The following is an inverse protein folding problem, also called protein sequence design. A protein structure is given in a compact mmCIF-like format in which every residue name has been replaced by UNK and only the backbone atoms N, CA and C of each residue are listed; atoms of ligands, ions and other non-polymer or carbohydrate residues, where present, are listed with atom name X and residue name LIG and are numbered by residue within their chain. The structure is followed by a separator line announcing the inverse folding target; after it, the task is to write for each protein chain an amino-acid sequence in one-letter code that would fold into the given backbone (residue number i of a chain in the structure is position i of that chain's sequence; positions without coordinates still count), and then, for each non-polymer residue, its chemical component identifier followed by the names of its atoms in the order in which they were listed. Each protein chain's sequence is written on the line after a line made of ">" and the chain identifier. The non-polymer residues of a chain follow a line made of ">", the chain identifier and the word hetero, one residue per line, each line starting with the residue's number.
data_IF_781167968329
#
_entry.id   IF_781167968329
#
_cell.length_a   1.000
_cell.length_b   1.000
_cell.length_c   1.000
_cell.angle_alpha   90.00
_cell.angle_beta   90.00
_cell.angle_gamma   90.00
#
_symmetry.space_group_name_H-M   'P 1'
#
loop_
_entity.id
_entity.type
_entity.pdbx_description
1 polymer ?
#
# COMPACT_ATOMS: atom_id res chain seq x y z
N UNK A 1 25.90 -0.85 -20.91
CA UNK A 1 25.20 -1.67 -21.53
C UNK A 1 23.92 -1.52 -20.57
N UNK A 2 23.05 -0.06 -21.31
CA UNK A 2 21.84 0.91 -20.30
C UNK A 2 20.69 0.22 -20.62
N UNK A 3 20.01 -0.55 -20.29
CA UNK A 3 18.44 -0.79 -20.32
C UNK A 3 17.54 -0.55 -19.54
N UNK A 4 17.47 0.38 -18.22
CA UNK A 4 16.70 0.25 -17.50
C UNK A 4 15.49 1.14 -17.21
N UNK A 5 16.28 2.37 -17.75
CA UNK A 5 15.26 4.21 -17.87
C UNK A 5 14.47 4.31 -18.59
N UNK A 6 14.31 3.20 -19.59
CA UNK A 6 13.72 3.72 -20.96
C UNK A 6 12.11 3.31 -21.08
N UNK A 7 11.94 1.80 -20.68
CA UNK A 7 10.65 1.06 -20.37
C UNK A 7 9.87 1.67 -18.97
N UNK A 8 10.20 2.25 -18.24
CA UNK A 8 9.26 2.79 -17.11
C UNK A 8 8.77 4.29 -17.19
N UNK A 9 9.91 5.22 -18.08
CA UNK A 9 9.66 6.19 -18.67
C UNK A 9 7.98 5.62 -19.67
N UNK A 10 8.44 4.80 -20.41
CA UNK A 10 7.24 4.58 -21.65
C UNK A 10 5.85 4.40 -20.99
N UNK A 11 5.94 3.56 -20.01
CA UNK A 11 4.04 3.43 -19.45
C UNK A 11 3.76 4.53 -18.68
N UNK A 12 5.19 5.60 -17.91
CA UNK A 12 4.55 6.65 -17.48
C UNK A 12 3.67 7.78 -18.39
N UNK A 13 4.07 7.41 -19.68
CA UNK A 13 3.42 8.68 -21.13
C UNK A 13 2.30 7.96 -21.47
N UNK A 14 1.95 6.81 -21.41
CA UNK A 14 0.77 6.06 -21.93
C UNK A 14 -0.51 6.42 -21.05
N UNK A 15 -0.32 6.62 -19.76
CA UNK A 15 -1.16 7.37 -18.67
C UNK A 15 -1.45 8.95 -18.76
N UNK A 16 -0.35 9.45 -19.51
CA UNK A 16 -0.95 11.10 -19.04
C UNK A 16 -1.38 11.53 -20.28
N UNK A 17 -1.54 11.04 -21.45
CA UNK A 17 -1.79 11.18 -22.85
C UNK A 17 -3.66 11.29 -22.97
N UNK A 18 -4.49 11.60 -22.18
CA UNK A 18 -5.72 12.23 -21.65
C UNK A 18 -5.75 13.79 -21.98
N UNK A 19 -5.75 13.83 -23.01
CA UNK A 19 -6.29 15.01 -24.19
C UNK A 19 -7.97 15.81 -23.01
N UNK A 20 -7.65 16.88 -22.50
CA UNK A 20 -8.77 17.31 -22.10
C UNK A 20 -9.17 18.25 -22.88
N UNK A 21 -10.47 17.76 -23.68
CA UNK A 21 -11.61 18.72 -24.73
C UNK A 21 -12.02 19.28 -23.76
N UNK A 22 -12.40 20.71 -23.57
CA UNK A 22 -13.02 21.30 -22.73
C UNK A 22 -14.74 20.91 -23.74
N UNK A 23 -15.22 20.46 -23.19
CA UNK A 23 -17.07 20.52 -23.60
C UNK A 23 -17.49 19.06 -23.57
N UNK A 24 -17.07 18.18 -23.37
CA UNK A 24 -17.45 16.59 -23.46
C UNK A 24 -17.61 15.73 -22.61
N UNK A 25 -17.46 15.65 -21.48
CA UNK A 25 -17.03 14.18 -20.86
C UNK A 25 -17.33 12.84 -21.27
N UNK A 26 -17.35 12.76 -22.20
CA UNK A 26 -17.41 10.86 -22.56
C UNK A 26 -15.85 10.46 -22.43
N UNK A 27 -15.71 9.87 -21.90
CA UNK A 27 -14.67 9.03 -21.37
C UNK A 27 -14.74 7.45 -22.54
N UNK A 28 -14.21 7.60 -23.82
CA UNK A 28 -14.23 6.42 -24.35
C UNK A 28 -13.30 5.84 -24.34
N UNK A 29 -12.90 5.05 -23.34
CA UNK A 29 -11.76 3.73 -22.86
C UNK A 29 -12.29 3.08 -24.31
N UNK A 30 -10.85 3.04 -25.04
CA UNK A 30 -11.24 2.53 -26.16
C UNK A 30 -10.10 1.05 -25.36
N UNK A 31 -10.38 -0.16 -24.92
CA UNK A 31 -9.81 -1.22 -24.77
C UNK A 31 -9.43 -1.76 -26.54
N UNK A 32 -7.88 -1.77 -26.29
CA UNK A 32 -7.88 -3.04 -27.18
C UNK A 32 -7.54 -4.42 -26.81
N UNK A 33 -9.26 -5.23 -26.59
CA UNK A 33 -9.37 -6.07 -26.48
C UNK A 33 -8.08 -6.89 -27.38
N UNK A 34 -7.18 -7.58 -27.00
CA UNK A 34 -6.23 -8.61 -27.64
C UNK A 34 -7.24 -9.99 -26.75
N UNK A 35 -7.51 -10.57 -28.04
CA UNK A 35 -8.29 -11.82 -27.92
C UNK A 35 -7.48 -12.62 -27.96
N UNK A 36 -7.57 -13.83 -27.05
CA UNK A 36 -6.76 -15.08 -26.63
C UNK A 36 -6.18 -16.25 -27.86
N UNK A 37 -5.34 -15.55 -28.06
CA UNK A 37 -4.40 -16.23 -29.23
C UNK A 37 -3.09 -16.49 -28.81
N UNK A 38 -2.59 -17.51 -29.08
CA UNK A 38 -1.22 -17.24 -28.96
C UNK A 38 0.12 -15.97 -28.20
N UNK A 39 0.57 -16.54 -26.91
CA UNK A 39 1.00 -15.52 -25.98
C UNK A 39 2.02 -16.66 -25.90
N UNK A 40 3.26 -16.91 -26.94
CA UNK A 40 4.48 -17.06 -27.25
C UNK A 40 5.39 -15.73 -26.94
N UNK A 41 6.05 -15.76 -26.12
CA UNK A 41 7.23 -14.47 -26.10
C UNK A 41 7.13 -13.45 -25.01
N UNK A 42 6.38 -13.50 -24.29
CA UNK A 42 6.43 -12.28 -23.37
C UNK A 42 6.94 -12.83 -22.35
N UNK A 43 8.40 -12.91 -21.63
CA UNK A 43 8.30 -13.25 -20.47
C UNK A 43 8.49 -12.27 -19.78
N UNK A 44 7.16 -12.51 -18.44
CA UNK A 44 7.11 -11.50 -17.67
C UNK A 44 8.40 -11.42 -16.80
N UNK A 45 8.90 -10.36 -16.52
CA UNK A 45 9.84 -9.98 -15.42
C UNK A 45 9.95 -10.80 -14.64
N UNK A 46 10.84 -11.32 -13.92
CA UNK A 46 11.01 -12.37 -12.87
C UNK A 46 11.02 -11.55 -11.57
N UNK A 47 11.00 -10.47 -11.58
CA UNK A 47 10.80 -9.47 -10.32
C UNK A 47 9.67 -8.30 -9.97
N UNK A 48 8.55 -8.73 -11.23
CA UNK A 48 7.61 -7.57 -10.24
C UNK A 48 7.45 -7.85 -8.94
N UNK A 49 7.19 -6.69 -8.53
CA UNK A 49 6.92 -6.42 -6.91
C UNK A 49 5.63 -6.57 -6.86
N UNK A 50 5.21 -8.01 -6.04
CA UNK A 50 3.76 -8.42 -5.18
C UNK A 50 3.42 -7.46 -4.60
N UNK A 51 2.13 -6.94 -4.57
CA UNK A 51 0.96 -6.31 -3.59
C UNK A 51 -0.20 -6.48 -3.29
N UNK A 52 -0.67 -7.18 -2.19
CA UNK A 52 -1.57 -7.64 -1.47
C UNK A 52 -2.49 -6.01 -1.50
N UNK A 53 -3.82 -6.02 -2.43
CA UNK A 53 -4.79 -4.88 -2.36
C UNK A 53 -6.12 -6.08 -1.17
N UNK A 54 -6.26 -5.18 -0.34
CA UNK A 54 -7.64 -5.86 0.11
C UNK A 54 -8.70 -4.33 0.23
N UNK A 55 -9.72 -5.08 0.17
CA UNK A 55 -11.09 -4.22 0.52
C UNK A 55 -12.15 -5.01 1.75
N UNK A 56 -13.16 -4.30 2.06
CA UNK A 56 -14.06 -4.85 3.37
C UNK A 56 -15.31 -5.40 2.34
N UNK A 57 -15.68 -6.25 2.95
CA UNK A 57 -17.42 -7.14 2.06
C UNK A 57 -18.14 -6.03 2.66
N UNK A 58 -19.48 -6.12 2.81
CA UNK A 58 -20.72 -5.73 3.19
C UNK A 58 -20.51 -5.43 4.74
N UNK A 59 -21.26 -4.71 5.27
CA UNK A 59 -21.28 -4.15 6.84
C UNK A 59 -22.28 -3.56 6.84
N UNK A 60 -23.33 -4.78 7.96
CA UNK A 60 -24.54 -4.82 8.29
C UNK A 60 -25.58 -4.15 7.29
N UNK A 61 -26.71 -3.34 6.81
CA UNK A 61 -27.51 -3.35 5.77
C UNK A 61 -26.83 -2.08 4.86
N UNK A 62 -26.04 -1.84 4.87
CA UNK A 62 -24.81 -1.34 4.03
C UNK A 62 -25.34 -2.00 2.44
N UNK A 63 -25.96 -1.80 1.47
CA UNK A 63 -26.30 -2.50 0.19
C UNK A 63 -24.58 -2.41 -0.97
N UNK A 64 -23.93 -1.60 -0.42
CA UNK A 64 -22.51 -1.61 -1.32
C UNK A 64 -21.46 -1.55 -0.13
N UNK A 65 -20.27 -1.41 -0.47
CA UNK A 65 -19.20 -1.02 -0.18
C UNK A 65 -18.05 -0.41 -0.85
N UNK A 66 -17.65 0.84 -0.95
CA UNK A 66 -16.56 1.62 -2.17
C UNK A 66 -15.08 1.06 -1.85
N UNK A 67 -14.58 0.50 -0.57
CA UNK A 67 -13.31 0.07 -0.75
C UNK A 67 -13.52 -1.32 -1.70
N UNK A 68 -13.94 -1.89 -1.72
CA UNK A 68 -14.39 -3.49 -2.15
C UNK A 68 -14.52 -3.29 -4.02
N UNK A 69 -15.56 -2.25 -4.05
CA UNK A 69 -15.80 -1.40 -5.59
C UNK A 69 -14.34 -1.45 -5.77
N UNK A 70 -13.48 -0.40 -5.91
CA UNK A 70 -12.66 0.21 -6.11
C UNK A 70 -11.76 -1.21 -6.23
N UNK A 71 -11.55 -2.41 -5.39
CA UNK A 71 -10.48 -3.11 -5.24
C UNK A 71 -11.11 -4.33 -6.56
N UNK A 72 -12.09 -4.81 -6.90
CA UNK A 72 -12.76 -5.34 -7.76
C UNK A 72 -12.40 -4.81 -8.89
N UNK A 73 -12.32 -3.55 -9.23
CA UNK A 73 -12.14 -2.83 -10.36
C UNK A 73 -10.55 -3.04 -10.63
N UNK A 74 -9.84 -2.54 -10.01
CA UNK A 74 -8.22 -2.76 -10.00
C UNK A 74 -7.76 -3.94 -10.21
N UNK A 75 -8.76 -5.32 -9.46
CA UNK A 75 -8.69 -6.83 -10.10
C UNK A 75 -8.70 -7.31 -11.68
N UNK A 76 -10.05 -6.41 -11.61
CA UNK A 76 -10.00 -6.37 -13.72
C UNK A 76 -8.83 -6.44 -13.90
N UNK A 77 -8.58 -4.50 -14.13
CA UNK A 77 -7.60 -3.93 -14.82
C UNK A 77 -6.30 -3.81 -14.71
N UNK A 78 -6.04 -4.61 -13.04
CA UNK A 78 -4.38 -4.54 -12.48
C UNK A 78 -3.71 -3.21 -12.54
N UNK A 79 -2.45 -3.62 -11.91
CA UNK A 79 -1.80 -2.07 -12.16
C UNK A 79 -0.62 -2.61 -12.26
N UNK A 80 0.20 -1.35 -13.31
CA UNK A 80 0.81 -1.95 -14.34
C UNK A 80 2.34 -2.61 -13.68
N UNK A 81 3.27 -3.21 -13.87
CA UNK A 81 4.50 -3.62 -13.39
C UNK A 81 4.26 -4.10 -12.11
N UNK A 82 2.93 -4.63 -11.98
CA UNK A 82 2.86 -5.56 -10.22
C UNK A 82 2.48 -6.57 -10.49
N UNK A 83 2.96 -7.34 -9.28
CA UNK A 83 2.05 -9.11 -9.30
C UNK A 83 0.85 -8.76 -8.75
N UNK A 84 -0.54 -8.00 -8.78
CA UNK A 84 -1.49 -7.93 -7.90
C UNK A 84 -1.89 -8.74 -7.51
N UNK A 85 -2.38 -9.31 -5.87
CA UNK A 85 -3.35 -9.89 -5.52
C UNK A 85 -4.54 -9.47 -4.63
N UNK A 86 -5.55 -9.41 -4.70
CA UNK A 86 -6.97 -9.13 -4.44
C UNK A 86 -7.47 -9.92 -3.31
N UNK A 87 -7.82 -9.61 -1.84
CA UNK A 87 -8.74 -10.27 -1.43
C UNK A 87 -9.72 -9.07 -0.78
N UNK A 88 -10.87 -9.51 -0.85
CA UNK A 88 -12.28 -9.24 -0.18
C UNK A 88 -12.24 -9.89 1.64
N UNK A 89 -12.19 -9.02 2.37
CA UNK A 89 -11.75 -8.95 3.87
C UNK A 89 -13.45 -9.13 4.54
N UNK A 90 -13.82 -9.74 5.05
CA UNK A 90 -15.42 -9.78 6.16
C UNK A 90 -14.79 -9.14 7.13
N UNK A 91 -16.02 -7.90 7.51
CA UNK A 91 -16.21 -6.87 8.52
C UNK A 91 -16.57 -7.99 9.92
N UNK A 92 -15.49 -8.20 10.04
CA UNK A 92 -14.84 -9.15 11.64
C UNK A 92 -13.77 -9.40 11.75
N UNK A 93 -13.41 -9.06 13.52
CA UNK A 93 -12.54 -9.00 13.71
C UNK A 93 -11.62 -10.30 13.75
N UNK A 94 -12.51 -12.03 14.74
CA UNK A 94 -11.59 -13.30 14.29
C UNK A 94 -11.01 -13.45 13.00
N UNK A 95 -12.05 -12.78 11.83
CA UNK A 95 -11.70 -13.29 10.62
C UNK A 95 -10.31 -12.36 10.42
N UNK A 96 -10.23 -11.10 10.54
CA UNK A 96 -9.27 -10.49 10.01
C UNK A 96 -7.63 -10.59 11.01
N UNK A 97 -8.44 -10.91 12.71
CA UNK A 97 -7.05 -12.04 13.49
C UNK A 97 -6.61 -12.67 12.83
N UNK A 98 -7.32 -13.78 12.21
CA UNK A 98 -6.59 -15.14 11.27
C UNK A 98 -5.98 -14.82 9.78
N UNK A 99 -6.56 -14.53 9.20
CA UNK A 99 -6.67 -14.35 8.01
C UNK A 99 -5.56 -13.56 7.46
N UNK A 100 -5.44 -12.04 8.22
CA UNK A 100 -4.20 -11.09 7.23
C UNK A 100 -2.91 -11.44 7.80
N UNK A 101 -2.83 -12.17 8.88
CA UNK A 101 -1.48 -12.90 9.06
C UNK A 101 -0.84 -14.17 8.28
N UNK A 102 -2.02 -15.07 7.61
CA UNK A 102 -2.27 -15.79 7.03
C UNK A 102 -1.83 -15.23 5.29
N UNK A 103 -2.17 -14.24 4.85
CA UNK A 103 -2.07 -13.78 3.51
C UNK A 103 -0.70 -13.17 3.74
N UNK A 104 -0.20 -12.67 4.38
CA UNK A 104 1.14 -12.38 4.62
C UNK A 104 2.12 -13.13 4.66
N UNK A 105 1.90 -14.53 5.24
CA UNK A 105 2.58 -15.38 5.00
C UNK A 105 2.75 -16.53 3.39
N UNK A 106 1.44 -16.57 2.95
CA UNK A 106 1.40 -17.06 1.95
C UNK A 106 1.84 -16.26 0.66
N UNK A 107 1.08 -15.13 0.92
CA UNK A 107 1.74 -14.17 -0.25
C UNK A 107 3.13 -13.48 -0.77
N UNK A 108 3.77 -13.33 0.71
CA UNK A 108 4.93 -12.34 1.20
C UNK A 108 4.83 -11.10 0.36
N UNK A 109 3.92 -10.58 0.48
CA UNK A 109 3.30 -8.85 -0.30
C UNK A 109 5.17 -8.12 0.20
N UNK A 110 5.49 -6.99 -1.40
CA UNK A 110 6.49 -6.34 -1.28
C UNK A 110 5.50 -5.01 -0.53
N UNK A 111 4.67 -5.27 -0.74
CA UNK A 111 3.44 -3.85 0.09
C UNK A 111 2.08 -4.63 -0.13
N UNK A 112 1.51 -4.21 0.99
CA UNK A 112 0.08 -4.46 1.60
C UNK A 112 -0.80 -2.81 1.44
N UNK A 113 -2.02 -2.53 1.07
CA UNK A 113 -2.31 -1.72 1.30
C UNK A 113 -4.02 -2.21 1.47
N UNK A 114 -4.59 -1.82 2.39
CA UNK A 114 -6.03 -2.05 3.11
C UNK A 114 -6.43 -0.69 2.46
N UNK A 115 -7.72 -0.90 1.78
CA UNK A 115 -8.81 -0.56 1.31
C UNK A 115 -10.27 -0.30 2.81
N UNK A 116 -10.55 0.52 2.72
CA UNK A 116 -12.14 0.94 4.02
C UNK A 116 -12.80 1.94 3.82
N UNK A 117 -14.00 1.86 3.78
CA UNK A 117 -15.28 2.72 3.61
C UNK A 117 -15.51 3.90 4.70
N UNK A 118 -15.13 5.27 4.02
CA UNK A 118 -15.31 6.45 5.22
C UNK A 118 -16.66 6.91 3.98
N UNK A 119 -17.79 6.66 5.00
CA UNK A 119 -19.13 7.28 4.83
C UNK A 119 -19.05 8.82 4.53
N UNK A 120 -18.30 9.54 6.05
CA UNK A 120 -17.58 11.12 5.78
C UNK A 120 -17.15 11.59 5.16
N UNK A 121 -15.85 10.90 4.10
CA UNK A 121 -15.17 11.65 3.22
C UNK A 121 -15.68 12.18 2.33
N UNK A 122 -14.97 12.84 1.51
CA UNK A 122 -14.98 13.40 0.40
C UNK A 122 -14.20 12.42 -0.63
N UNK A 123 -12.49 12.52 0.20
CA UNK A 123 -11.61 12.38 -0.86
C UNK A 123 -11.12 11.25 -0.26
N UNK A 124 -9.55 10.54 -1.23
CA UNK A 124 -8.87 9.22 -0.30
C UNK A 124 -8.28 10.12 0.80
N UNK A 125 -8.60 8.93 2.20
CA UNK A 125 -7.66 9.52 3.38
C UNK A 125 -6.44 8.45 3.29
N UNK A 126 -5.62 8.35 3.31
CA UNK A 126 -3.95 7.50 3.38
C UNK A 126 -3.89 7.80 4.61
N UNK A 127 -3.74 6.80 5.79
CA UNK A 127 -3.14 6.78 7.28
C UNK A 127 -1.90 6.77 7.51
N UNK A 128 -1.51 7.52 7.90
CA UNK A 128 -0.16 7.55 8.60
C UNK A 128 0.25 6.39 9.67
N UNK A 129 -1.11 6.24 10.92
CA UNK A 129 -0.77 5.22 11.63
C UNK A 129 -2.09 4.57 12.09
N UNK A 130 -1.73 3.31 13.26
CA UNK A 130 -2.88 2.97 13.69
C UNK A 130 -2.41 2.32 15.13
N UNK A 131 -3.63 2.45 16.18
CA UNK A 131 -3.08 2.14 17.30
C UNK A 131 -3.65 0.61 18.46
N UNK A 132 -3.57 0.39 19.17
CA UNK A 132 -3.87 -1.04 19.72
C UNK A 132 -4.38 -0.66 20.75
N UNK A 133 -5.99 -0.41 20.80
CA UNK A 133 -7.21 0.05 22.15
C UNK A 133 -8.11 0.49 21.37
N UNK A 134 -9.26 0.60 22.29
CA UNK A 134 -10.22 1.23 22.12
C UNK A 134 -11.70 0.58 21.16
N UNK A 135 -11.29 -0.35 20.98
CA UNK A 135 -12.43 -0.92 19.72
C UNK A 135 -13.41 -1.85 20.61
N UNK A 136 -14.49 -0.88 20.73
CA UNK A 136 -15.62 -1.04 21.13
C UNK A 136 -17.35 -1.42 20.53
N UNK A 137 -17.32 -1.11 19.13
CA UNK A 137 -17.93 -1.37 18.19
C UNK A 137 -18.50 -2.61 17.42
N UNK A 138 -19.57 -2.92 17.23
CA UNK A 138 -19.52 -4.40 17.89
C UNK A 138 -19.35 -4.69 15.52
N UNK A 139 -18.81 -6.16 15.65
CA UNK A 139 -18.57 -6.44 14.15
C UNK A 139 -19.70 -6.52 13.23
N UNK A 140 -19.74 -7.73 12.28
CA UNK A 140 -20.79 -8.59 11.69
C UNK A 140 -21.83 -9.45 12.38
N UNK A 141 -20.93 -10.08 13.32
CA UNK A 141 -21.32 -11.06 14.34
C UNK A 141 -21.44 -10.83 15.73
N UNK A 142 -21.97 -9.43 16.08
CA UNK A 142 -21.81 -8.97 17.24
C UNK A 142 -20.56 -9.09 17.90
N UNK A 143 -20.07 -9.40 17.89
CA UNK A 143 -18.10 -9.41 18.34
C UNK A 143 -17.52 -8.40 18.43
N UNK A 144 -17.22 -7.69 20.13
CA UNK A 144 -15.85 -6.91 20.15
C UNK A 144 -14.94 -7.63 20.46
N UNK A 145 -13.59 -7.01 20.30
CA UNK A 145 -12.17 -7.86 20.70
C UNK A 145 -11.79 -7.39 22.26
N UNK A 146 -11.47 -8.78 22.32
CA UNK A 146 -11.54 -8.46 24.02
C UNK A 146 -10.54 -7.75 24.52
N UNK A 147 -11.27 -7.18 25.75
CA UNK A 147 -10.13 -6.01 26.03
C UNK A 147 -10.54 -4.75 25.31
N UNK A 148 -10.83 -4.67 24.08
CA UNK A 148 -10.87 -3.57 23.19
C UNK A 148 -9.64 -3.59 22.60
N UNK A 149 -8.66 -4.48 22.55
CA UNK A 149 -7.19 -4.55 22.16
C UNK A 149 -7.53 -5.88 20.28
N UNK A 150 -6.58 -4.79 19.83
CA UNK A 150 -5.96 -5.37 18.46
C UNK A 150 -5.03 -6.90 18.95
N UNK A 151 -4.02 -6.52 19.64
CA UNK A 151 -2.54 -6.99 20.10
C UNK A 151 -3.30 -7.30 22.06
N UNK A 152 -3.17 -8.53 22.11
CA UNK A 152 -3.41 -8.23 24.00
C UNK A 152 -1.72 -8.57 24.69
N UNK A 153 -0.32 -8.59 24.03
CA UNK A 153 0.82 -8.82 24.25
C UNK A 153 1.32 -7.46 23.62
N UNK A 154 0.96 -6.41 23.09
CA UNK A 154 1.36 -5.04 22.89
C UNK A 154 0.74 -3.98 24.04
N UNK A 155 1.29 -3.11 24.13
CA UNK A 155 0.91 -2.29 25.28
C UNK A 155 -0.74 -1.66 24.48
N UNK A 156 -1.74 -0.95 25.63
CA UNK A 156 -2.59 -0.56 25.07
C UNK A 156 -2.40 0.61 24.89
N UNK A 157 -3.04 1.22 23.44
CA UNK A 157 -2.48 2.76 22.89
C UNK A 157 -1.56 2.62 21.92
N UNK A 158 -0.31 1.63 22.15
CA UNK A 158 0.58 1.37 21.14
C UNK A 158 0.28 2.02 20.36
N UNK A 159 1.26 2.46 19.25
CA UNK A 159 1.21 3.36 17.83
C UNK A 159 2.13 2.95 16.86
N UNK A 160 1.54 2.10 15.75
CA UNK A 160 2.75 1.85 14.59
C UNK A 160 2.25 2.85 13.48
N UNK A 161 3.14 3.12 12.98
CA UNK A 161 3.16 3.66 11.80
C UNK A 161 3.86 2.96 10.49
N UNK A 162 3.20 3.55 9.57
CA UNK A 162 3.99 2.89 8.44
C UNK A 162 5.48 3.88 7.86
N UNK A 163 5.91 2.94 7.06
CA UNK A 163 7.61 3.57 6.98
C UNK A 163 7.49 4.47 5.63
N UNK A 164 6.47 5.20 4.94
CA UNK A 164 6.38 5.56 3.92
C UNK A 164 6.29 7.15 4.20
N UNK A 165 6.82 7.76 3.42
CA UNK A 165 6.55 9.37 3.63
C UNK A 165 5.27 9.96 2.79
N UNK A 166 3.91 10.15 3.17
CA UNK A 166 3.00 10.23 3.06
C UNK A 166 2.89 11.65 2.53
N UNK A 167 3.79 13.03 2.87
CA UNK A 167 3.40 14.01 2.59
C UNK A 167 4.47 14.17 1.56
N UNK A 168 5.40 13.73 0.69
CA UNK A 168 5.56 13.16 -0.37
C UNK A 168 5.14 12.82 -1.60
N UNK A 169 4.44 11.90 -1.33
CA UNK A 169 3.11 11.45 -1.58
C UNK A 169 1.97 11.99 -2.34
N UNK A 170 1.41 12.88 -1.15
CA UNK A 170 0.52 13.84 -1.76
C UNK A 170 1.19 14.65 -2.60
N UNK A 171 2.23 15.38 -2.40
CA UNK A 171 2.88 16.15 -3.00
C UNK A 171 2.89 15.86 -4.83
N UNK A 172 3.53 14.23 -4.63
CA UNK A 172 3.47 13.90 -6.34
C UNK A 172 2.23 13.73 -7.04
N UNK A 173 1.15 12.79 -5.99
CA UNK A 173 -0.18 12.81 -6.79
C UNK A 173 -0.86 14.14 -7.30
N UNK A 174 -0.94 15.09 -6.36
CA UNK A 174 -0.96 16.43 -6.32
C UNK A 174 -0.50 16.71 -8.14
N UNK A 175 0.92 16.83 -8.14
CA UNK A 175 1.28 17.42 -9.57
C UNK A 175 1.54 16.62 -10.80
N UNK A 176 1.14 15.16 -10.45
CA UNK A 176 0.89 14.38 -11.40
C UNK A 176 -0.59 14.19 -12.14
N UNK A 177 -1.87 15.65 -11.20
CA UNK A 177 -2.96 15.59 -11.77
C UNK A 177 -3.94 13.87 -11.62
N UNK A 178 -3.80 13.90 -10.54
CA UNK A 178 -4.57 12.20 -9.73
C UNK A 178 -6.02 13.08 -9.46
N UNK A 179 -7.02 12.13 -10.72
CA UNK A 179 -8.47 12.74 -10.53
C UNK A 179 -9.15 12.72 -9.34
N UNK A 180 -8.31 12.09 -7.81
CA UNK A 180 -8.98 12.34 -6.70
C UNK A 180 -8.42 12.96 -5.52
N UNK A 181 -8.49 14.04 -5.00
CA UNK A 181 -7.26 14.33 -4.27
C UNK A 181 -6.51 13.49 -3.22
N UNK A 182 -5.98 13.86 -2.80
CA UNK A 182 -5.66 12.61 -1.56
C UNK A 182 -5.43 13.89 0.13
N UNK A 183 -5.56 12.93 1.26
CA UNK A 183 -5.49 13.70 2.16
C UNK A 183 -4.45 12.70 3.41
N UNK A 184 -4.33 12.91 4.08
CA UNK A 184 -3.76 12.36 5.43
C UNK A 184 -4.01 12.28 6.76
N UNK A 185 -4.05 11.35 7.12
CA UNK A 185 -5.09 11.36 8.48
C UNK A 185 -3.92 10.47 9.53
N UNK A 186 -3.62 10.70 10.54
CA UNK A 186 -3.35 9.92 11.78
C UNK A 186 -4.20 9.24 12.92
N UNK A 187 -5.80 8.94 12.29
CA UNK A 187 -6.34 8.26 13.36
C UNK A 187 -7.57 7.61 12.08
N UNK A 188 -7.43 6.79 11.91
CA UNK A 188 -8.43 5.59 11.04
C UNK A 188 -9.34 4.78 11.82
N UNK A 189 -9.46 5.59 13.17
CA UNK A 189 -11.03 5.23 13.42
C UNK A 189 -10.68 4.60 14.94
N UNK A 190 -11.52 3.77 15.41
CA UNK A 190 -11.88 2.26 16.58
C UNK A 190 -12.70 1.20 16.23
N UNK A 191 -12.44 0.87 14.91
CA UNK A 191 -13.29 -0.08 13.69
C UNK A 191 -11.75 -0.91 13.21
N UNK A 192 -13.21 -1.77 12.28
CA UNK A 192 -12.03 -2.73 11.38
C UNK A 192 -10.80 -2.12 10.99
N UNK A 193 -11.38 -0.76 10.39
CA UNK A 193 -9.87 0.05 9.56
C UNK A 193 -9.03 -0.43 10.01
N UNK A 194 -8.75 0.48 11.39
CA UNK A 194 -7.81 0.41 12.05
C UNK A 194 -7.52 -0.65 12.60
N UNK A 195 -8.23 -1.73 12.93
CA UNK A 195 -7.26 -3.15 13.56
C UNK A 195 -6.98 -3.71 12.57
N UNK A 196 -7.39 -3.96 11.38
CA UNK A 196 -6.87 -4.85 10.39
C UNK A 196 -5.45 -3.95 9.65
N UNK A 197 -5.33 -2.61 9.79
CA UNK A 197 -4.51 -1.47 9.80
C UNK A 197 -3.15 -1.83 10.48
N UNK A 198 -3.51 -2.06 11.82
CA UNK A 198 -2.66 -2.04 13.02
C UNK A 198 -2.24 -3.67 12.95
N UNK A 199 -3.19 -4.86 12.67
CA UNK A 199 -2.58 -5.93 12.65
C UNK A 199 -1.53 -6.13 11.45
N UNK A 200 -1.63 -5.56 10.34
CA UNK A 200 -0.33 -5.56 9.23
C UNK A 200 0.58 -4.95 9.83
N UNK A 201 1.03 -3.69 10.48
CA UNK A 201 1.65 -2.98 10.99
C UNK A 201 2.79 -3.61 11.81
N UNK A 202 2.09 -4.44 12.57
CA UNK A 202 2.77 -5.33 13.39
C UNK A 202 3.85 -6.01 12.62
N UNK A 203 3.41 -6.90 11.68
CA UNK A 203 4.17 -7.67 10.37
C UNK A 203 5.00 -6.94 9.84
N UNK A 204 4.96 -5.82 9.40
CA UNK A 204 5.49 -5.26 8.34
C UNK A 204 4.94 -3.33 7.99
N UNK A 205 6.51 -2.29 8.36
CA UNK A 205 5.69 -1.31 7.96
C UNK A 205 5.46 -1.06 6.96
N UNK A 206 5.75 -1.85 5.74
CA UNK A 206 5.30 -2.03 4.20
C UNK A 206 3.94 -1.86 3.68
N UNK A 207 3.00 -1.50 4.59
CA UNK A 207 1.76 -1.34 4.70
C UNK A 207 0.88 -0.11 5.09
N UNK A 208 -0.15 0.36 4.00
CA UNK A 208 -0.67 1.55 3.90
C UNK A 208 -1.96 1.29 4.26
N UNK A 209 -2.84 2.44 4.67
CA UNK A 209 -4.48 2.21 4.69
C UNK A 209 -5.41 3.29 4.18
N UNK A 210 -6.37 2.92 3.51
CA UNK A 210 -6.43 3.74 2.42
C UNK A 210 -8.49 4.12 2.76
N UNK A 211 -8.60 5.00 3.45
CA UNK A 211 -9.85 5.33 3.45
C UNK A 211 -10.78 6.09 1.92
N UNK A 212 -11.48 5.52 1.79
CA UNK A 212 -12.66 5.05 0.53
C UNK A 212 -13.50 6.24 0.85
N UNK A 213 -13.76 7.56 -0.01
CA UNK A 213 -15.44 8.00 0.10
C UNK A 213 -16.28 6.77 -0.45
N UNK A 214 -17.59 7.31 -0.31
CA UNK A 214 -18.67 6.33 -1.35
C UNK A 214 -18.47 7.04 -2.75
N UNK A 215 -18.53 6.13 -3.40
CA UNK A 215 -18.94 6.26 -5.03
C UNK A 215 -19.94 6.84 -5.49
N UNK A 216 -19.77 7.89 -6.58
CA UNK A 216 -20.55 8.69 -7.18
C UNK A 216 -20.66 9.81 -6.12
N UNK A 217 -19.87 10.42 -4.93
CA UNK A 217 -20.05 11.07 -4.45
C UNK A 217 -18.72 11.91 -3.76
N UNK A 218 -18.08 12.51 -4.43
CA UNK A 218 -18.38 12.84 -5.69
C UNK A 218 -17.65 11.92 -7.39
N UNK A 219 -16.70 11.35 -6.66
CA UNK A 219 -16.24 10.67 -7.72
C UNK A 219 -16.30 9.25 -7.83
N UNK A 220 -16.25 9.00 -8.95
CA UNK A 220 -16.68 7.30 -9.59
C UNK A 220 -15.84 6.28 -8.97
N UNK A 221 -15.89 4.89 -9.35
CA UNK A 221 -14.97 3.75 -9.21
C UNK A 221 -14.16 4.02 -9.96
N UNK A 222 -14.34 4.39 -10.93
CA UNK A 222 -12.83 4.20 -12.18
C UNK A 222 -11.87 5.46 -11.58
N UNK A 223 -12.17 6.82 -11.26
CA UNK A 223 -11.60 7.64 -10.43
C UNK A 223 -11.46 7.35 -9.32
N UNK A 224 -11.38 6.88 -8.62
CA UNK A 224 -11.27 6.29 -7.38
C UNK A 224 -9.83 4.87 -7.11
N UNK A 225 -10.09 4.23 -8.15
CA UNK A 225 -9.08 3.20 -8.41
C UNK A 225 -8.10 3.76 -9.26
N UNK A 226 -7.97 4.49 -10.36
CA UNK A 226 -7.21 5.24 -11.26
C UNK A 226 -6.35 5.83 -9.85
N UNK A 227 -6.43 6.74 -8.69
CA UNK A 227 -5.74 7.27 -7.99
C UNK A 227 -5.45 6.18 -6.99
N UNK A 228 -5.74 5.26 -6.35
CA UNK A 228 -5.35 4.07 -5.77
C UNK A 228 -3.77 3.79 -6.20
N UNK A 229 -4.23 2.84 -7.75
CA UNK A 229 -3.04 2.34 -8.75
C UNK A 229 -2.38 3.89 -8.55
N UNK A 230 -2.37 4.68 -8.84
CA UNK A 230 -1.01 5.29 -9.25
C UNK A 230 -0.81 5.59 -7.29
N UNK A 231 -1.23 5.90 -5.85
CA UNK A 231 -0.74 5.56 -4.49
C UNK A 231 0.28 4.34 -5.11
N UNK A 232 -0.34 3.19 -4.90
CA UNK A 232 0.68 1.63 -5.09
C UNK A 232 1.93 2.11 -5.85
N UNK A 233 1.84 2.60 -6.91
CA UNK A 233 3.00 3.05 -7.89
C UNK A 233 4.17 3.49 -6.70
N UNK A 234 3.52 4.54 -6.64
CA UNK A 234 4.35 6.07 -6.13
C UNK A 234 4.77 5.25 -4.35
N UNK A 235 4.15 3.97 -4.10
CA UNK A 235 4.87 3.55 -2.67
C UNK A 235 5.55 2.25 -3.22
N UNK A 236 5.94 1.98 -4.09
CA UNK A 236 6.35 1.17 -4.70
C UNK A 236 8.10 1.74 -4.89
N UNK A 237 7.68 2.78 -5.39
CA UNK A 237 9.20 3.69 -5.71
C UNK A 237 9.49 4.57 -4.70
N UNK A 238 8.91 4.59 -3.38
CA UNK A 238 9.77 5.32 -2.03
C UNK A 238 10.63 3.83 -1.60
N UNK A 239 9.74 2.68 -1.63
CA UNK A 239 10.31 1.69 -1.16
C UNK A 239 11.37 0.81 -1.97
N UNK A 240 11.60 1.23 -3.17
CA UNK A 240 13.07 0.87 -4.34
C UNK A 240 13.88 2.12 -4.02
N UNK A 241 13.26 3.33 -3.57
CA UNK A 241 14.66 4.51 -3.46
C UNK A 241 15.24 4.29 -1.97
N UNK A 242 14.50 3.40 -0.99
CA UNK A 242 15.00 3.44 0.62
C UNK A 242 15.87 2.38 0.53
N UNK A 243 15.54 1.29 -0.62
CA UNK A 243 16.41 0.04 -0.33
C UNK A 243 18.01 0.35 -0.53
N UNK A 244 18.08 0.90 -2.21
CA UNK A 244 19.04 1.70 -2.84
C UNK A 244 19.92 2.62 -1.20
N UNK A 245 19.40 3.24 -0.74
CA UNK A 245 19.67 4.07 0.22
C UNK A 245 19.97 2.83 1.62
N UNK A 246 19.55 2.35 2.09
CA UNK A 246 20.34 1.09 2.68
C UNK A 246 21.12 0.79 2.23
N UNK A 247 21.13 -0.07 0.64
CA UNK A 247 22.68 -0.82 0.39
C UNK A 247 24.23 0.33 0.21
N UNK A 248 23.80 1.46 -0.01
CA UNK A 248 24.52 2.42 -0.03
C UNK A 248 25.51 2.49 1.03
N UNK A 249 24.33 2.84 2.00
CA UNK A 249 24.65 3.27 3.49
C UNK A 249 26.04 2.05 4.06
N UNK A 250 25.27 0.38 3.67
CA UNK A 250 25.83 -0.61 4.11
C UNK A 250 27.58 -0.78 3.63
N UNK A 251 27.74 -0.12 1.83
CA UNK A 251 28.27 -0.71 1.59
C UNK A 251 29.53 0.64 2.30
N UNK A 252 29.40 1.86 2.28
CA UNK A 252 30.20 3.15 3.20
C UNK A 252 30.29 2.30 4.21
N UNK A 253 29.76 1.47 5.08
CA UNK A 253 30.05 1.60 7.03
C UNK A 253 31.30 0.63 6.30
N UNK A 254 31.16 -0.68 5.30
CA UNK A 254 31.83 -2.14 5.22
C UNK A 254 33.14 -1.28 4.74
N UNK A 255 33.02 -0.18 3.81
CA UNK A 255 34.32 0.47 3.20
C UNK A 255 35.44 1.41 4.73
N UNK A 256 34.39 1.67 5.30
CA UNK A 256 35.39 2.23 6.27
C UNK A 256 35.94 1.33 7.75
N UNK A 257 35.45 0.27 8.11
CA UNK A 257 35.66 -0.96 8.69
C UNK A 257 36.98 -1.55 8.23
N UNK A 258 37.41 -1.83 6.88
CA UNK A 258 38.49 -1.98 6.29
C UNK A 258 39.68 -1.21 6.24
N UNK A 259 39.31 0.32 6.81
CA UNK A 259 40.48 1.26 6.44
C UNK A 259 40.83 1.52 8.11
N UNK A 260 40.51 1.11 9.31
CA UNK A 260 40.81 1.33 10.14
C UNK A 260 42.57 0.17 10.73
N UNK A 261 43.46 1.15 10.96
CA UNK A 261 44.86 0.50 11.05
C UNK A 261 45.23 0.07 12.28
N UNK A 262 45.63 -1.67 11.76
CA UNK A 262 45.81 -2.45 12.94
C UNK A 262 46.49 -1.49 14.20
N UNK A 263 46.30 -1.31 15.12
CA UNK A 263 46.87 -0.81 16.45
C UNK A 263 48.29 -1.84 16.34
N UNK A 264 49.38 -1.37 16.45
CA UNK A 264 50.52 -2.05 16.60
C UNK A 264 50.93 -2.30 17.95
N UNK A 265 50.72 -3.79 18.84
CA UNK A 265 51.02 -3.70 20.32
C UNK A 265 52.46 -3.91 20.13
N UNK A 266 52.82 -2.64 20.78
CA UNK A 266 54.62 -3.01 20.91
C UNK A 266 55.01 -3.87 22.31
N UNK A 267 55.06 -4.86 22.19
CA UNK A 267 55.97 -5.70 23.13
C UNK A 267 57.28 -4.70 23.82
N UNK A 268 56.84 -4.46 25.35
CA UNK A 268 58.30 -3.79 25.98
C UNK A 268 58.59 -5.07 26.46
N UNK A 269 59.70 -5.86 26.27
CA UNK A 269 60.39 -6.41 26.48
C UNK A 269 61.67 -6.08 27.54
N UNK A 270 61.20 -5.76 28.69
CA UNK A 270 61.89 -5.39 29.59
C UNK A 270 63.00 -6.95 30.03
N UNK A 271 64.12 -6.38 29.83
CA UNK A 271 65.54 -7.18 30.54
C UNK A 271 66.10 -6.75 31.83
N UNK A 272 66.07 -7.31 32.81
CA UNK A 272 66.99 -7.59 34.19
C UNK A 272 67.24 -8.42 34.68
#
# INVERSE_FOLDING_TARGET
>A
MNTDGSTYLAYKHIFFNAFVVPGDFSFEFTMAAKSSDSLNGVCLPENEPTVLLTGFGLFRDYGHNSSNEVVKALAETGIPGTRLVTKEVPVEYDTVSSVVPQLWKDIKPDLVVHCGMNATARNLVVENQAYNGSYCAADNKGATPKQGLCCRVSPQNERLRTCFDLVALTKKLKTAGCPVPVEISNDAGRFLCEFIYFTSLRISPWTVFIHVPPVDQPHSVQQLACTVSTIVLELLEQKKSMGKLSAAKAKLDQSKSKKKPAVATRSSSESS
#
